data_IF_656030955805
#
_entry.id   IF_656030955805
#
_cell.length_a   1.000
_cell.length_b   1.000
_cell.length_c   1.000
_cell.angle_alpha   90.00
_cell.angle_beta   90.00
_cell.angle_gamma   90.00
#
_symmetry.space_group_name_H-M   'P 1'
#
loop_
_entity.id
_entity.type
_entity.pdbx_description
1 polymer ?
#
# COMPACT_ATOMS: atom_id res chain seq x y z
N UNK A 1 -1.36 -27.67 13.66
CA UNK A 1 -2.04 -26.67 13.43
C UNK A 1 -1.94 -27.03 12.12
N UNK A 2 -2.74 -26.60 10.81
CA UNK A 2 -2.53 -26.35 10.14
C UNK A 2 -2.28 -24.94 9.58
N UNK A 3 -0.87 -25.24 8.52
CA UNK A 3 -0.41 -24.11 7.86
C UNK A 3 -1.25 -23.57 6.99
N UNK A 4 -1.73 -22.48 7.64
CA UNK A 4 -2.66 -21.41 7.01
C UNK A 4 -1.45 -20.24 5.90
N UNK A 5 -1.71 -20.84 4.85
CA UNK A 5 -1.10 -19.82 3.80
C UNK A 5 -2.12 -18.87 3.03
N UNK A 6 -0.98 -17.54 3.18
CA UNK A 6 -1.91 -16.30 3.03
C UNK A 6 -1.61 -15.75 2.02
N UNK A 7 -2.29 -14.90 1.23
CA UNK A 7 -1.93 -14.41 -0.32
C UNK A 7 -2.02 -12.97 -0.23
N UNK A 8 -1.18 -12.07 -0.38
CA UNK A 8 -0.98 -10.76 -0.52
C UNK A 8 -1.60 -10.05 -1.95
N UNK A 9 -2.49 -9.09 -1.53
CA UNK A 9 -3.17 -8.59 -2.79
C UNK A 9 -3.51 -7.14 -2.06
N UNK A 10 -3.18 -5.89 -2.99
CA UNK A 10 -3.57 -4.67 -3.26
C UNK A 10 -4.88 -4.18 -2.74
N UNK A 11 -5.02 -3.79 -1.38
CA UNK A 11 -6.63 -3.78 -1.14
C UNK A 11 -7.12 -2.41 -2.27
N UNK A 12 -6.53 -1.79 -2.96
CA UNK A 12 -6.92 -0.89 -3.83
C UNK A 12 -7.71 -0.92 -4.97
N UNK A 13 -7.07 -2.53 -5.43
CA UNK A 13 -7.88 -2.89 -6.56
C UNK A 13 -8.84 -3.78 -6.57
N UNK A 14 -9.24 -4.56 -5.13
CA UNK A 14 -10.16 -5.19 -4.19
C UNK A 14 -11.17 -4.25 -4.05
N UNK A 15 -10.45 -3.21 -3.54
CA UNK A 15 -11.82 -1.89 -3.69
C UNK A 15 -12.39 -1.20 -4.40
N UNK A 16 -11.48 -1.10 -5.47
CA UNK A 16 -12.12 -0.44 -6.62
C UNK A 16 -13.82 -0.63 -7.55
N UNK A 17 -14.24 0.42 -7.60
CA UNK A 17 -15.32 0.59 -7.56
C UNK A 17 -15.48 0.89 -9.29
N UNK A 18 -14.52 1.48 -9.76
CA UNK A 18 -14.68 2.76 -11.02
C UNK A 18 -14.13 1.81 -12.25
N UNK A 19 -13.37 0.56 -11.78
CA UNK A 19 -12.20 0.44 -13.24
C UNK A 19 -12.69 -1.23 -13.94
N UNK A 20 -12.83 -2.17 -12.20
CA UNK A 20 -13.30 -3.21 -12.66
C UNK A 20 -14.95 -3.58 -12.11
N UNK A 21 -14.94 -4.01 -13.87
CA UNK A 21 -16.66 -4.28 -13.66
C UNK A 21 -16.97 -5.25 -13.37
N UNK A 22 -16.40 -6.28 -12.79
CA UNK A 22 -17.00 -7.59 -12.14
C UNK A 22 -16.17 -8.30 -11.03
N UNK A 23 -16.80 -8.80 -10.00
CA UNK A 23 -16.43 -9.65 -9.29
C UNK A 23 -15.34 -10.87 -10.02
N UNK A 24 -15.53 -11.31 -10.98
CA UNK A 24 -15.07 -11.70 -11.62
C UNK A 24 -13.28 -11.52 -12.04
N UNK A 25 -13.18 -10.07 -12.18
CA UNK A 25 -11.57 -9.81 -12.35
C UNK A 25 -11.67 -9.61 -11.62
N UNK A 26 -11.78 -9.21 -9.91
CA UNK A 26 -11.28 -9.33 -8.57
C UNK A 26 -10.58 -10.31 -8.44
N UNK A 27 -11.75 -11.47 -8.49
CA UNK A 27 -11.01 -12.73 -8.45
C UNK A 27 -10.34 -14.00 -8.81
N UNK A 28 -10.01 -13.08 -10.19
CA UNK A 28 -9.25 -13.90 -10.69
C UNK A 28 -8.07 -13.21 -11.15
N UNK A 29 -8.05 -11.45 -10.63
CA UNK A 29 -6.33 -11.17 -10.02
C UNK A 29 -5.93 -11.82 -8.44
N UNK A 30 -6.93 -12.34 -7.62
CA UNK A 30 -6.60 -12.60 -6.17
C UNK A 30 -6.22 -13.86 -6.58
N UNK A 31 -6.35 -14.86 -7.55
CA UNK A 31 -5.85 -16.22 -7.72
C UNK A 31 -4.91 -16.02 -8.36
N UNK A 32 -4.38 -14.80 -9.25
CA UNK A 32 -3.06 -14.61 -10.07
C UNK A 32 -1.89 -14.13 -8.76
N UNK A 33 -2.62 -13.10 -7.76
CA UNK A 33 -1.31 -12.99 -6.72
C UNK A 33 -1.60 -14.29 -5.75
N UNK A 34 -2.35 -15.32 -5.78
CA UNK A 34 -2.30 -16.73 -5.37
C UNK A 34 -0.81 -17.65 -5.53
N UNK A 35 -1.17 -17.53 -7.05
CA UNK A 35 -0.24 -18.34 -8.00
C UNK A 35 1.60 -17.79 -7.63
N UNK A 36 1.18 -16.09 -7.90
CA UNK A 36 2.60 -15.61 -8.04
C UNK A 36 3.33 -15.79 -6.33
N UNK A 37 2.30 -15.94 -5.49
CA UNK A 37 2.86 -16.07 -4.13
C UNK A 37 3.96 -17.66 -3.68
N UNK A 38 3.39 -18.47 -4.82
CA UNK A 38 3.72 -20.29 -4.66
C UNK A 38 5.09 -20.19 -5.35
N UNK A 39 5.90 -20.44 -4.47
CA UNK A 39 7.68 -20.67 -4.73
C UNK A 39 8.08 -21.63 -5.45
N UNK A 40 7.10 -22.86 -5.59
CA UNK A 40 7.24 -23.80 -5.58
C UNK A 40 6.82 -24.49 -7.61
N UNK A 41 5.92 -23.28 -8.34
CA UNK A 41 4.99 -23.62 -9.36
C UNK A 41 5.60 -22.60 -10.18
N UNK A 42 5.85 -22.84 -10.91
CA UNK A 42 5.93 -22.53 -12.51
C UNK A 42 5.25 -22.19 -13.11
N UNK A 43 3.39 -22.69 -12.94
CA UNK A 43 2.49 -23.19 -13.33
C UNK A 43 1.73 -21.89 -13.74
N UNK A 44 1.97 -21.52 -15.12
CA UNK A 44 1.24 -20.47 -15.24
C UNK A 44 -0.68 -21.28 -15.56
N UNK A 45 -1.45 -20.29 -14.36
CA UNK A 45 -2.54 -20.96 -14.47
C UNK A 45 -3.31 -21.21 -15.79
N UNK A 46 -4.10 -22.31 -16.38
CA UNK A 46 -5.00 -22.30 -17.06
C UNK A 46 -6.25 -22.00 -17.03
N UNK A 47 -6.75 -21.40 -18.20
CA UNK A 47 -8.14 -20.66 -17.90
C UNK A 47 -8.88 -21.52 -17.76
N UNK A 48 -9.01 -22.77 -17.70
CA UNK A 48 -10.00 -23.93 -17.07
C UNK A 48 -9.99 -24.10 -15.94
N UNK A 49 -8.82 -24.04 -15.39
CA UNK A 49 -8.38 -23.90 -13.78
C UNK A 49 -8.83 -23.10 -13.03
N UNK A 50 -8.69 -21.73 -13.36
CA UNK A 50 -8.99 -20.23 -13.01
C UNK A 50 -10.78 -20.34 -12.96
N UNK A 51 -11.20 -20.54 -14.24
CA UNK A 51 -12.59 -20.70 -14.34
C UNK A 51 -13.31 -22.02 -13.46
N UNK A 52 -12.64 -23.02 -13.03
CA UNK A 52 -13.06 -23.54 -11.63
C UNK A 52 -13.09 -23.05 -10.21
N UNK A 53 -11.77 -22.05 -10.19
CA UNK A 53 -11.71 -22.07 -8.74
C UNK A 53 -12.21 -20.43 -8.33
N UNK A 54 -12.38 -19.69 -9.64
CA UNK A 54 -13.56 -18.49 -9.64
C UNK A 54 -14.77 -18.87 -9.92
N UNK A 55 -15.05 -19.64 -9.59
CA UNK A 55 -16.86 -20.78 -10.62
C UNK A 55 -17.29 -19.68 -11.52
N UNK A 56 -16.84 -19.37 -12.44
CA UNK A 56 -17.82 -18.93 -13.58
C UNK A 56 -17.51 -19.51 -14.59
N UNK A 57 -17.72 -19.31 -15.97
CA UNK A 57 -17.11 -20.01 -17.45
C UNK A 57 -15.75 -19.20 -17.51
N UNK A 58 -14.99 -20.25 -19.15
CA UNK A 58 -14.02 -19.70 -19.22
C UNK A 58 -14.31 -18.97 -20.63
N UNK A 59 -15.30 -18.10 -20.96
CA UNK A 59 -15.59 -16.83 -21.34
C UNK A 59 -14.63 -15.39 -20.66
N UNK A 60 -15.90 -16.03 -19.14
CA UNK A 60 -16.19 -14.66 -18.10
C UNK A 60 -14.33 -14.68 -17.22
N UNK A 61 -13.43 -15.61 -17.37
CA UNK A 61 -11.90 -15.77 -17.33
C UNK A 61 -11.06 -15.00 -18.68
N UNK A 62 -11.64 -15.40 -19.69
CA UNK A 62 -10.72 -14.26 -20.98
C UNK A 62 -11.50 -13.44 -20.93
N UNK A 63 -12.63 -12.37 -20.90
CA UNK A 63 -13.10 -11.39 -20.87
C UNK A 63 -12.39 -10.58 -19.69
N UNK A 64 -12.27 -11.34 -18.13
CA UNK A 64 -11.79 -10.60 -17.14
C UNK A 64 -9.80 -11.01 -17.00
N UNK A 65 -9.28 -11.61 -18.09
CA UNK A 65 -8.16 -11.16 -17.91
C UNK A 65 -7.56 -10.50 -19.00
N UNK A 66 -8.75 -10.91 -20.13
CA UNK A 66 -8.55 -9.31 -20.84
C UNK A 66 -8.49 -7.42 -20.25
N UNK A 67 -9.10 -7.72 -19.61
CA UNK A 67 -9.67 -6.66 -18.89
C UNK A 67 -8.81 -6.31 -17.91
N UNK A 68 -8.02 -7.26 -17.12
CA UNK A 68 -7.10 -6.84 -16.44
C UNK A 68 -5.71 -6.33 -17.28
N UNK A 69 -5.80 -6.88 -18.22
CA UNK A 69 -4.40 -6.82 -18.97
C UNK A 69 -4.32 -4.73 -19.63
N UNK A 70 -5.68 -4.76 -20.15
CA UNK A 70 -6.51 -3.22 -20.33
C UNK A 70 -5.95 -2.62 -19.23
N UNK A 71 -6.29 -2.76 -17.95
CA UNK A 71 -5.86 -1.54 -16.83
C UNK A 71 -4.71 -1.87 -16.53
N UNK A 72 -3.78 -2.72 -17.29
CA UNK A 72 -1.82 -2.75 -17.26
C UNK A 72 -1.90 -3.30 -15.64
N UNK A 73 -2.97 -4.28 -14.77
CA UNK A 73 -2.45 -5.26 -13.85
C UNK A 73 -1.95 -6.22 -13.99
N UNK A 74 -2.16 -6.81 -15.45
CA UNK A 74 -0.95 -7.95 -15.75
C UNK A 74 -0.39 -7.71 -17.46
N UNK A 75 0.56 -8.67 -17.32
CA UNK A 75 1.00 -9.03 -19.00
C UNK A 75 0.77 -10.53 -19.46
N UNK A 76 0.22 -10.25 -20.67
CA UNK A 76 0.19 -11.52 -21.41
C UNK A 76 0.62 -11.39 -22.41
N UNK A 77 1.32 -13.09 -22.07
CA UNK A 77 2.29 -13.13 -23.09
C UNK A 77 1.98 -14.85 -23.74
N UNK A 78 2.05 -15.08 -24.97
CA UNK A 78 1.49 -16.20 -25.89
C UNK A 78 2.69 -16.79 -26.27
N UNK A 79 2.66 -18.43 -26.24
CA UNK A 79 3.84 -19.04 -26.99
C UNK A 79 3.03 -20.03 -28.01
N UNK A 80 3.98 -20.58 -28.78
CA UNK A 80 3.31 -21.54 -29.77
C UNK A 80 4.79 -22.59 -29.44
N UNK A 81 4.37 -23.44 -28.99
CA UNK A 81 5.11 -25.06 -29.15
C UNK A 81 4.87 -25.54 -30.97
N UNK A 82 6.42 -25.99 -30.45
CA UNK A 82 6.25 -27.02 -32.16
C UNK A 82 5.45 -27.87 -32.59
N UNK A 83 4.14 -28.22 -31.47
CA UNK A 83 3.06 -28.66 -32.08
C UNK A 83 1.72 -27.76 -33.02
N UNK A 84 2.36 -26.72 -32.42
CA UNK A 84 0.59 -25.54 -32.84
C UNK A 84 0.16 -25.15 -31.58
N UNK A 85 0.10 -26.12 -30.28
CA UNK A 85 -0.62 -25.81 -29.46
C UNK A 85 0.33 -24.27 -28.73
N UNK A 86 -1.01 -23.42 -28.30
CA UNK A 86 -0.67 -22.02 -27.66
C UNK A 86 -0.29 -21.99 -26.28
N UNK A 87 0.37 -21.88 -25.59
CA UNK A 87 0.74 -21.89 -24.13
C UNK A 87 0.46 -20.02 -23.88
N UNK A 88 -0.39 -19.46 -22.64
CA UNK A 88 -0.38 -18.14 -22.54
C UNK A 88 0.49 -18.31 -21.28
N UNK A 89 1.10 -16.79 -20.70
CA UNK A 89 1.47 -17.03 -19.16
C UNK A 89 0.84 -15.11 -18.88
N UNK A 90 0.63 -15.41 -17.77
CA UNK A 90 0.48 -13.95 -17.15
C UNK A 90 1.28 -13.93 -15.43
N UNK A 91 1.73 -12.43 -15.83
CA UNK A 91 2.72 -11.89 -14.97
C UNK A 91 2.04 -10.56 -14.18
N UNK A 92 2.40 -10.39 -13.17
CA UNK A 92 1.47 -9.29 -12.31
C UNK A 92 2.49 -8.24 -12.34
N UNK A 93 2.01 -7.33 -12.45
CA UNK A 93 2.78 -5.50 -12.82
C UNK A 93 2.42 -5.12 -11.20
N UNK A 94 3.42 -3.75 -11.11
CA UNK A 94 3.18 -2.88 -10.29
C UNK A 94 1.48 -2.57 -10.68
N UNK A 95 1.07 -1.85 -9.48
CA UNK A 95 -0.37 -1.39 -9.65
C UNK A 95 -0.42 0.05 -10.14
N UNK A 96 -1.24 0.30 -11.17
CA UNK A 96 -1.17 1.59 -11.72
C UNK A 96 -1.73 2.53 -10.87
N UNK A 97 -1.15 3.70 -10.81
CA UNK A 97 -1.44 4.89 -9.71
C UNK A 97 -2.73 5.08 -9.48
N UNK A 98 -3.71 5.35 -10.89
CA UNK A 98 -4.90 5.42 -10.81
C UNK A 98 -5.66 4.44 -9.95
N UNK A 99 -5.40 3.35 -9.64
CA UNK A 99 -6.01 2.76 -8.68
C UNK A 99 -5.99 3.36 -7.24
N UNK A 100 -4.87 4.06 -7.03
CA UNK A 100 -4.14 4.65 -5.69
C UNK A 100 -4.97 5.89 -5.60
N UNK A 101 -5.88 6.90 -6.19
CA UNK A 101 -6.34 7.76 -6.33
C UNK A 101 -7.26 7.60 -4.60
N UNK A 102 -6.70 8.82 -4.15
CA UNK A 102 -7.63 8.81 -3.02
C UNK A 102 -7.07 7.87 -1.47
N UNK A 103 -6.19 7.24 -2.03
CA UNK A 103 -5.61 6.68 -1.09
C UNK A 103 -3.96 7.09 -0.05
N UNK A 104 -3.51 6.94 0.63
CA UNK A 104 -2.36 7.43 0.61
C UNK A 104 -1.55 6.83 1.22
N UNK A 105 -0.39 6.40 0.53
CA UNK A 105 0.82 5.19 0.64
C UNK A 105 1.82 5.57 2.31
N UNK A 106 1.62 4.58 2.86
CA UNK A 106 2.44 4.61 3.74
C UNK A 106 3.94 3.74 3.81
N UNK A 107 4.79 3.96 4.52
CA UNK A 107 5.48 2.79 4.56
C UNK A 107 5.68 2.13 5.69
N UNK A 108 5.78 0.73 4.82
CA UNK A 108 5.60 -0.41 6.40
C UNK A 108 6.07 -0.17 7.53
N UNK A 109 7.52 0.49 6.96
CA UNK A 109 8.29 0.48 8.28
C UNK A 109 7.99 1.47 9.48
N UNK A 110 6.71 2.20 9.30
CA UNK A 110 5.84 3.09 10.22
C UNK A 110 5.54 2.18 11.25
N UNK A 111 5.21 0.66 10.76
CA UNK A 111 4.75 -0.53 11.55
C UNK A 111 5.09 -1.31 12.35
N UNK A 112 6.04 -1.88 11.30
CA UNK A 112 7.01 -2.47 11.42
C UNK A 112 8.43 -2.48 12.47
N UNK A 113 8.93 -1.05 12.45
CA UNK A 113 10.39 -0.33 13.05
C UNK A 113 9.64 0.81 13.83
N UNK A 114 9.66 1.82 13.49
CA UNK A 114 8.78 2.98 14.45
C UNK A 114 8.01 2.53 15.47
N UNK A 115 7.07 1.89 15.69
CA UNK A 115 6.39 1.16 16.41
C UNK A 115 6.79 0.38 17.48
N UNK A 116 8.15 0.19 17.24
CA UNK A 116 9.24 -0.18 18.72
C UNK A 116 9.87 0.59 19.06
N UNK A 117 9.82 1.83 18.64
CA UNK A 117 10.47 3.23 19.73
C UNK A 117 9.45 3.52 20.80
N UNK A 118 9.98 3.60 22.20
CA UNK A 118 9.51 3.26 23.42
C UNK A 118 8.30 4.22 22.98
N UNK A 119 8.25 5.97 22.78
CA UNK A 119 7.27 6.90 23.00
C UNK A 119 6.35 7.09 21.82
N UNK A 120 6.65 5.60 20.20
CA UNK A 120 5.70 6.06 18.87
C UNK A 120 4.89 5.10 19.28
N UNK A 121 3.65 5.20 18.55
CA UNK A 121 2.18 4.79 18.67
C UNK A 121 1.50 4.69 17.49
N UNK A 122 0.49 4.53 17.57
CA UNK A 122 -0.51 4.47 16.26
C UNK A 122 -1.24 5.74 15.99
N UNK A 123 -1.10 6.64 16.55
CA UNK A 123 -2.03 8.10 17.26
C UNK A 123 -0.36 8.67 16.19
N UNK A 124 0.87 8.86 16.29
CA UNK A 124 1.73 9.18 15.80
C UNK A 124 1.59 8.89 14.07
N UNK A 125 1.28 7.51 13.96
CA UNK A 125 1.25 6.85 12.26
C UNK A 125 0.20 7.62 11.75
N UNK A 126 -1.34 7.85 12.40
CA UNK A 126 -2.11 7.80 11.68
C UNK A 126 -2.07 9.86 11.50
N UNK A 127 -1.32 10.98 12.46
CA UNK A 127 -0.94 11.99 12.46
C UNK A 127 0.26 12.23 11.39
N UNK A 128 1.06 11.25 10.91
CA UNK A 128 2.02 11.48 9.65
C UNK A 128 1.47 11.14 8.57
N UNK A 129 0.16 9.72 8.76
CA UNK A 129 -0.43 9.69 7.16
C UNK A 129 -1.28 11.11 7.25
N UNK A 130 -1.83 11.96 7.87
CA UNK A 130 -2.93 12.77 7.50
C UNK A 130 -1.73 14.25 7.08
N UNK A 131 -1.17 14.19 7.63
CA UNK A 131 0.19 15.24 7.07
C UNK A 131 0.48 15.03 5.47
N UNK A 132 0.69 13.32 5.42
CA UNK A 132 0.84 13.13 3.82
C UNK A 132 -0.17 13.73 3.12
N UNK A 133 -1.43 13.35 3.26
CA UNK A 133 -2.51 13.42 2.90
C UNK A 133 -3.14 15.24 2.48
N UNK A 134 -2.32 15.67 3.28
CA UNK A 134 -2.66 17.39 2.84
C UNK A 134 -1.66 18.03 2.44
N UNK A 135 -0.33 17.01 2.08
CA UNK A 135 1.15 17.67 1.62
C UNK A 135 0.76 18.55 0.14
N UNK A 136 1.34 19.74 0.11
CA UNK A 136 0.73 20.34 -1.10
C UNK A 136 2.53 20.61 -1.92
N UNK A 137 2.51 19.71 -2.76
CA UNK A 137 3.93 19.29 -3.56
C UNK A 137 4.18 20.90 -4.23
N UNK A 138 3.04 21.96 -4.28
CA UNK A 138 3.33 23.03 -5.39
C UNK A 138 3.88 24.11 -3.95
N UNK A 139 3.61 23.51 -2.46
CA UNK A 139 4.80 24.52 -1.90
C UNK A 139 5.66 23.94 -0.91
N UNK A 140 5.43 22.55 -1.04
CA UNK A 140 6.82 21.76 -0.65
C UNK A 140 6.53 21.49 1.33
N UNK A 141 5.39 21.56 1.56
CA UNK A 141 4.83 21.30 2.88
C UNK A 141 3.19 21.25 3.09
N UNK A 142 2.91 20.76 4.26
CA UNK A 142 1.41 20.83 5.07
C UNK A 142 1.33 22.00 5.79
N UNK A 143 0.03 22.22 5.65
CA UNK A 143 -0.03 23.76 6.60
C UNK A 143 -1.54 24.13 7.34
N UNK A 144 -1.78 22.52 8.27
CA UNK A 144 -3.09 22.59 8.70
C UNK A 144 -2.85 23.68 10.21
N UNK A 145 -4.20 24.11 10.75
CA UNK A 145 -4.63 25.08 11.37
C UNK A 145 -4.29 23.66 12.50
N UNK A 146 -4.10 23.98 14.44
CA UNK A 146 -3.91 23.31 15.14
C UNK A 146 -5.70 22.52 15.55
N UNK A 147 -6.73 23.48 15.44
CA UNK A 147 -7.88 23.20 15.35
C UNK A 147 -8.28 22.36 14.04
N UNK A 148 -8.13 22.02 12.55
CA UNK A 148 -8.43 21.13 11.63
C UNK A 148 -7.72 19.69 12.43
N UNK A 149 -6.52 19.56 12.41
CA UNK A 149 -5.77 18.56 13.04
C UNK A 149 -6.63 18.05 13.82
N UNK A 150 -6.94 18.69 15.50
CA UNK A 150 -8.07 18.03 16.56
C UNK A 150 -9.16 17.22 15.38
N UNK A 151 -10.22 18.17 14.76
CA UNK A 151 -11.75 17.73 13.91
C UNK A 151 -11.16 16.71 13.15
N UNK A 152 -10.34 16.41 12.62
CA UNK A 152 -10.16 15.62 11.35
C UNK A 152 -9.80 14.15 12.19
N UNK A 153 -8.90 14.45 13.14
CA UNK A 153 -8.51 13.19 14.11
C UNK A 153 -8.94 12.76 15.37
N UNK A 154 -10.07 13.34 15.50
CA UNK A 154 -10.38 13.40 16.53
C UNK A 154 -9.62 13.24 17.78
N UNK A 155 -8.74 13.92 17.70
CA UNK A 155 -7.68 14.05 19.03
C UNK A 155 -8.12 15.50 20.24
N UNK A 156 -7.84 15.32 21.25
CA UNK A 156 -8.06 16.44 21.97
C UNK A 156 -6.90 17.29 21.60
N UNK A 157 -7.43 19.03 21.95
CA UNK A 157 -6.34 19.88 21.82
C UNK A 157 -5.05 20.29 22.11
N UNK A 158 -4.33 19.22 22.81
CA UNK A 158 -3.02 19.34 23.16
C UNK A 158 -2.42 18.08 22.60
N UNK A 159 -2.53 17.53 22.11
CA UNK A 159 -2.36 15.94 21.35
C UNK A 159 -1.47 16.31 20.18
N UNK A 160 -2.25 17.58 18.84
CA UNK A 160 -1.25 17.70 17.60
C UNK A 160 0.23 18.38 18.02
N UNK A 161 0.54 19.31 18.57
CA UNK A 161 1.98 19.42 19.34
C UNK A 161 2.45 18.50 20.56
N UNK A 162 2.17 17.42 20.97
CA UNK A 162 2.70 16.18 21.41
C UNK A 162 2.89 15.37 20.55
N UNK A 163 2.42 14.94 19.15
CA UNK A 163 2.43 13.78 18.13
C UNK A 163 3.70 14.49 17.53
N UNK A 164 3.49 15.67 16.85
CA UNK A 164 4.45 16.41 16.23
C UNK A 164 5.45 16.63 16.39
N UNK A 165 5.34 16.96 18.28
CA UNK A 165 7.19 16.33 18.96
C UNK A 165 8.10 15.01 18.76
N UNK A 166 7.32 14.35 18.84
CA UNK A 166 7.86 12.99 18.66
C UNK A 166 8.08 12.31 17.23
N UNK A 167 7.32 12.88 16.28
CA UNK A 167 7.41 12.92 14.88
C UNK A 167 8.61 13.55 14.52
N UNK A 168 8.80 14.82 14.94
CA UNK A 168 10.07 15.37 14.90
C UNK A 168 11.41 14.52 15.48
N UNK A 169 11.56 14.45 16.32
CA UNK A 169 11.86 13.41 17.46
C UNK A 169 12.85 12.41 16.54
N UNK A 170 11.56 11.62 16.07
CA UNK A 170 12.39 10.56 14.92
C UNK A 170 12.48 10.96 13.47
N UNK A 171 12.77 12.18 12.96
CA UNK A 171 12.99 13.10 12.08
C UNK A 171 11.83 12.62 10.84
N UNK A 172 10.60 12.38 11.07
CA UNK A 172 9.61 11.81 10.24
C UNK A 172 8.74 13.71 9.61
N UNK A 173 9.33 14.35 10.40
CA UNK A 173 8.63 15.24 10.03
C UNK A 173 9.79 16.76 10.59
N UNK A 174 9.60 18.03 9.72
CA UNK A 174 10.29 19.47 11.02
C UNK A 174 9.28 20.00 10.54
N UNK A 175 8.67 20.98 11.49
CA UNK A 175 7.82 21.88 12.14
C UNK A 175 8.02 23.26 11.83
N UNK A 176 7.78 24.37 11.47
CA UNK A 176 7.87 25.72 12.20
C UNK A 176 6.95 26.61 12.29
N UNK A 177 6.75 27.51 13.12
CA UNK A 177 5.78 28.30 13.33
C UNK A 177 6.59 30.19 12.70
N UNK A 178 5.67 30.22 11.48
CA UNK A 178 6.57 31.50 10.27
C UNK A 178 6.66 33.03 11.38
N UNK A 179 4.77 33.17 11.82
CA UNK A 179 5.31 33.70 12.74
C UNK A 179 3.89 33.78 14.16
N UNK A 180 3.83 34.13 15.14
CA UNK A 180 3.09 34.24 16.26
C UNK A 180 1.68 33.93 15.88
N UNK A 181 0.98 33.11 16.11
CA UNK A 181 -0.29 32.92 15.71
C UNK A 181 -0.83 32.40 14.13
N UNK A 182 0.32 32.19 13.66
CA UNK A 182 -0.14 31.32 12.73
C UNK A 182 -0.29 29.88 12.45
N UNK A 183 -0.31 29.42 11.43
CA UNK A 183 -0.52 27.89 11.36
C UNK A 183 0.91 27.56 11.59
N UNK A 184 1.27 26.01 11.34
CA UNK A 184 2.47 25.74 11.40
C UNK A 184 2.49 25.36 10.11
N UNK A 185 3.89 25.11 9.66
CA UNK A 185 4.49 24.21 8.54
C UNK A 185 4.69 23.25 8.72
N UNK A 186 4.25 22.33 8.34
CA UNK A 186 4.93 20.67 8.37
C UNK A 186 5.27 20.02 7.19
N UNK A 187 7.09 19.82 7.22
CA UNK A 187 7.73 19.72 6.10
C UNK A 187 7.98 18.24 6.86
N UNK A 188 7.75 17.22 5.52
CA UNK A 188 7.93 15.58 5.78
C UNK A 188 8.99 15.11 5.10
N UNK A 189 9.31 14.02 6.11
CA UNK A 189 10.23 13.12 5.29
C UNK A 189 10.23 11.73 5.62
N UNK A 190 10.64 10.98 4.45
CA UNK A 190 10.56 9.53 4.47
C UNK A 190 10.84 9.00 5.47
N UNK A 191 10.05 7.83 6.15
CA UNK A 191 10.43 6.55 6.78
C UNK A 191 11.37 5.99 6.18
N UNK A 192 12.92 5.50 7.55
CA UNK A 192 13.53 4.61 7.36
C UNK A 192 12.73 3.39 6.92
N UNK A 193 13.18 2.58 5.65
CA UNK A 193 12.26 1.51 5.41
C UNK A 193 13.43 0.14 5.82
N UNK A 194 14.74 0.23 5.71
CA UNK A 194 15.78 -0.45 5.65
C UNK A 194 16.59 -0.55 6.99
N UNK A 195 16.30 -1.87 7.69
CA UNK A 195 16.34 -2.55 9.38
C UNK A 195 17.06 -1.92 9.55
N UNK A 196 18.73 -2.21 8.83
CA UNK A 196 19.80 -1.86 9.32
C UNK A 196 20.35 -0.39 9.75
N UNK A 197 19.78 0.49 8.62
CA UNK A 197 20.27 1.92 8.83
C UNK A 197 18.98 2.27 9.94
N UNK A 198 17.90 1.98 10.34
CA UNK A 198 16.85 2.30 11.26
C UNK A 198 18.15 1.98 12.22
N UNK A 199 18.51 0.70 13.00
CA UNK A 199 18.82 0.29 13.95
C UNK A 199 20.33 1.18 14.46
N UNK A 200 20.57 1.66 13.39
CA UNK A 200 22.00 2.35 13.54
C UNK A 200 21.37 3.56 13.86
N UNK A 201 20.58 3.78 13.27
CA UNK A 201 20.21 5.34 14.07
C UNK A 201 19.58 5.24 15.71
N UNK A 202 18.96 4.10 15.81
CA UNK A 202 18.10 4.06 16.82
C UNK A 202 18.40 2.92 17.30
N UNK A 203 19.42 2.64 18.35
CA UNK A 203 20.68 1.35 18.96
C UNK A 203 20.01 0.93 19.51
N UNK A 204 19.11 1.82 20.84
CA UNK A 204 18.03 1.42 21.85
C UNK A 204 17.06 0.56 21.66
N UNK A 205 16.65 0.36 20.41
CA UNK A 205 15.37 -0.34 20.00
C UNK A 205 15.60 -2.45 20.00
N UNK A 206 14.88 -2.51 20.56
CA UNK A 206 14.84 -4.06 20.80
C UNK A 206 15.23 -4.58 19.13
N UNK A 207 15.70 -5.60 19.16
CA UNK A 207 16.05 -6.59 17.91
C UNK A 207 15.46 -7.77 18.51
N UNK A 208 14.40 -7.79 17.60
CA UNK A 208 13.47 -9.06 18.22
C UNK A 208 12.48 -8.99 19.86
N UNK A 209 11.78 -9.92 19.80
CA UNK A 209 11.28 -10.46 21.01
C UNK A 209 10.20 -11.78 19.94
#
# INVERSE_FOLDING_TARGET
MDNIEFVSVDWHVLDDTKYLKSVHEKLIYVLLCKVAATPLSPRTPIVTQLAKEAFCSENDVKEALNGLAELGLINVSKTINSKGESSYRYELLEVPDHFSEGYIKLADSLFTLYMRLPDFNADHVIMYAYLCDIYDDSLGYASPTQAQICEDLGIGANMPGKLAKTLKKYGLIDYEQPRAGASYIYRIYPAIEEPAKFYEKYPEVPRHG
#
